data_IF_217076034198
#
_entry.id   IF_217076034198
#
_cell.length_a   1.000
_cell.length_b   1.000
_cell.length_c   1.000
_cell.angle_alpha   90.00
_cell.angle_beta   90.00
_cell.angle_gamma   90.00
#
_symmetry.space_group_name_H-M   'P 1'
#
loop_
_entity.id
_entity.type
_entity.pdbx_description
1 polymer ?
#
# COMPACT_ATOMS: atom_id res chain seq x y z
N UNK A 1 -20.51 -2.16 26.02
CA UNK A 1 -21.82 -2.22 26.85
C UNK A 1 -22.21 -3.53 27.61
N UNK A 2 -22.90 -3.01 28.98
CA UNK A 2 -23.09 -4.03 29.94
C UNK A 2 -23.90 -5.16 29.55
N UNK A 3 -23.33 -6.46 30.05
CA UNK A 3 -23.49 -7.81 29.43
C UNK A 3 -25.36 -7.91 29.43
N UNK A 4 -25.38 -8.85 28.47
CA UNK A 4 -26.67 -8.79 27.45
C UNK A 4 -27.98 -8.84 29.11
N UNK A 5 -27.31 -9.86 29.40
CA UNK A 5 -28.04 -10.22 30.64
C UNK A 5 -28.61 -8.88 31.72
N UNK A 6 -27.83 -8.57 32.16
CA UNK A 6 -27.84 -7.43 33.33
C UNK A 6 -29.04 -6.67 32.56
N UNK A 7 -28.88 -5.93 31.40
CA UNK A 7 -30.05 -5.01 30.74
C UNK A 7 -31.16 -5.86 30.44
N UNK A 8 -31.42 -7.22 30.55
CA UNK A 8 -32.57 -8.08 30.34
C UNK A 8 -33.12 -7.82 32.01
N UNK A 9 -32.60 -7.75 32.77
CA UNK A 9 -33.17 -7.85 34.30
C UNK A 9 -33.64 -7.23 34.49
N UNK A 10 -33.26 -5.32 34.37
CA UNK A 10 -33.39 -4.19 34.65
C UNK A 10 -34.27 -3.93 33.53
N UNK A 11 -34.85 -4.28 32.53
CA UNK A 11 -36.37 -4.31 31.64
C UNK A 11 -37.12 -5.14 32.65
N UNK A 12 -37.34 -6.14 33.11
CA UNK A 12 -38.28 -6.90 33.47
C UNK A 12 -38.49 -6.36 34.68
N UNK A 13 -37.44 -5.34 35.51
CA UNK A 13 -37.52 -4.55 37.24
C UNK A 13 -38.62 -4.13 36.36
N UNK A 14 -38.59 -2.67 35.28
CA UNK A 14 -39.71 -1.72 34.79
C UNK A 14 -40.65 -2.49 34.32
N UNK A 15 -40.84 -3.48 33.30
CA UNK A 15 -41.71 -4.04 32.91
C UNK A 15 -42.85 -4.44 33.86
N UNK A 16 -42.07 -5.37 35.00
CA UNK A 16 -43.21 -5.70 36.29
C UNK A 16 -43.94 -4.69 37.18
N UNK A 17 -43.11 -3.71 37.03
CA UNK A 17 -43.60 -2.48 37.87
C UNK A 17 -44.53 -1.76 36.91
N UNK A 18 -44.69 -1.42 35.78
CA UNK A 18 -45.49 -1.37 35.07
C UNK A 18 -46.96 -2.08 35.29
N UNK A 19 -46.52 -3.53 35.12
CA UNK A 19 -48.01 -4.37 35.64
C UNK A 19 -48.67 -4.50 36.60
N UNK A 20 -47.77 -3.28 37.18
CA UNK A 20 -48.54 -3.35 39.18
C UNK A 20 -47.84 -3.89 40.38
N UNK A 21 -46.84 -5.20 39.90
CA UNK A 21 -46.29 -5.97 40.73
C UNK A 21 -45.32 -5.02 41.82
N UNK A 22 -45.27 -5.36 43.50
CA UNK A 22 -44.80 -4.64 44.17
C UNK A 22 -43.63 -5.05 44.42
N UNK A 23 -42.76 -4.46 44.56
CA UNK A 23 -41.43 -3.99 44.84
C UNK A 23 -41.06 -5.45 45.80
N UNK A 24 -41.15 -6.11 46.44
CA UNK A 24 -40.98 -7.31 47.49
C UNK A 24 -40.90 -8.43 46.53
N UNK A 25 -41.92 -8.55 45.17
CA UNK A 25 -42.27 -9.54 44.18
C UNK A 25 -41.36 -9.13 43.00
N UNK A 26 -40.63 -8.06 42.97
CA UNK A 26 -39.78 -7.33 41.73
C UNK A 26 -38.26 -8.28 42.20
N UNK A 27 -37.98 -7.99 43.39
CA UNK A 27 -36.56 -8.80 44.39
C UNK A 27 -36.81 -10.01 44.25
N UNK A 28 -37.66 -10.69 44.28
CA UNK A 28 -37.95 -12.14 44.14
C UNK A 28 -37.42 -12.56 42.93
N UNK A 29 -38.12 -11.86 41.57
CA UNK A 29 -38.21 -12.47 40.48
C UNK A 29 -37.00 -11.87 39.69
N UNK A 30 -36.10 -10.98 40.14
CA UNK A 30 -35.10 -10.33 39.46
C UNK A 30 -33.17 -10.32 40.07
N UNK A 31 -33.69 -11.11 41.58
CA UNK A 31 -32.47 -10.80 42.05
C UNK A 31 -31.96 -9.60 42.64
N UNK A 32 -32.58 -9.00 42.32
CA UNK A 32 -31.75 -7.27 42.91
C UNK A 32 -32.06 -6.69 44.57
N UNK A 33 -31.74 -6.04 44.98
CA UNK A 33 -31.77 -5.40 46.17
C UNK A 33 -33.21 -4.66 45.86
N UNK A 34 -34.06 -4.30 46.87
CA UNK A 34 -35.05 -3.34 46.81
C UNK A 34 -34.34 -1.80 46.50
N UNK A 35 -33.64 -1.39 47.39
CA UNK A 35 -33.13 0.03 46.62
C UNK A 35 -32.16 -0.21 45.23
N UNK A 36 -32.10 -0.79 44.34
CA UNK A 36 -31.71 -1.44 43.16
C UNK A 36 -32.74 -1.81 42.44
N UNK A 37 -34.31 -1.85 42.58
CA UNK A 37 -34.84 -2.41 42.05
C UNK A 37 -36.11 -0.57 42.09
N UNK A 38 -35.90 0.03 43.28
CA UNK A 38 -36.30 1.42 43.08
C UNK A 38 -35.55 2.44 42.27
N UNK A 39 -33.87 2.27 42.33
CA UNK A 39 -33.13 3.19 41.46
C UNK A 39 -33.43 2.87 39.71
N UNK A 40 -33.98 1.86 39.55
CA UNK A 40 -33.85 1.39 37.82
C UNK A 40 -35.53 1.91 37.33
N UNK A 41 -36.43 1.68 38.67
CA UNK A 41 -37.67 2.57 38.04
C UNK A 41 -37.83 3.91 38.16
N UNK A 42 -36.77 4.58 39.30
CA UNK A 42 -36.54 5.77 39.12
C UNK A 42 -35.93 6.49 37.44
N UNK A 43 -34.39 6.12 37.35
CA UNK A 43 -33.48 6.08 36.35
C UNK A 43 -34.64 6.14 34.95
N UNK A 44 -35.86 5.02 35.07
CA UNK A 44 -36.81 4.95 33.64
C UNK A 44 -37.57 5.83 33.97
N UNK A 45 -38.43 6.29 35.09
CA UNK A 45 -39.28 7.76 34.98
C UNK A 45 -38.51 9.07 34.70
N UNK A 46 -37.07 9.00 34.79
CA UNK A 46 -36.23 10.61 34.91
C UNK A 46 -36.07 9.97 32.94
N UNK A 47 -35.97 9.02 32.71
CA UNK A 47 -34.79 9.12 31.23
C UNK A 47 -35.16 7.81 30.42
N UNK A 48 -36.49 7.46 30.63
CA UNK A 48 -36.55 6.17 29.82
C UNK A 48 -36.25 5.35 29.69
N UNK A 49 -35.84 4.47 28.52
CA UNK A 49 -35.20 3.39 28.12
C UNK A 49 -33.78 3.60 28.05
N UNK A 50 -33.59 4.68 27.87
CA UNK A 50 -31.91 5.30 28.02
C UNK A 50 -31.51 5.41 29.38
N UNK A 51 -32.54 5.20 30.46
CA UNK A 51 -31.95 5.37 32.10
C UNK A 51 -31.63 3.78 32.50
N UNK A 52 -31.95 3.07 31.64
CA UNK A 52 -31.69 1.32 31.77
C UNK A 52 -30.11 0.93 31.76
N UNK A 53 -29.28 1.89 30.76
CA UNK A 53 -28.08 1.87 31.00
C UNK A 53 -27.55 1.99 31.36
N UNK A 54 -26.01 1.15 31.43
CA UNK A 54 -24.80 1.72 32.12
C UNK A 54 -24.13 2.71 32.02
N UNK A 55 -24.49 4.17 32.69
CA UNK A 55 -23.53 5.03 32.51
C UNK A 55 -22.62 5.51 32.63
N UNK A 56 -21.55 5.89 32.38
CA UNK A 56 -20.16 6.17 32.06
C UNK A 56 -19.56 5.97 33.39
N UNK A 57 -19.06 5.01 33.62
CA UNK A 57 -18.57 4.78 35.19
C UNK A 57 -16.97 6.15 34.68
N UNK A 58 -16.85 6.69 35.55
CA UNK A 58 -15.72 7.55 35.98
C UNK A 58 -14.78 6.29 36.13
N UNK A 59 -14.04 6.36 34.62
CA UNK A 59 -12.66 5.59 34.74
C UNK A 59 -11.11 6.26 35.56
N UNK A 60 -10.72 5.21 36.42
CA UNK A 60 -9.53 5.77 37.22
C UNK A 60 -8.62 7.27 36.07
N UNK A 61 -8.59 8.15 36.67
CA UNK A 61 -8.21 9.62 36.57
C UNK A 61 -6.73 8.95 35.76
N UNK A 62 -6.18 9.66 34.37
CA UNK A 62 -5.56 9.26 32.96
C UNK A 62 -4.41 10.15 34.26
N UNK A 63 -3.40 9.17 33.92
CA UNK A 63 -2.37 9.59 35.30
C UNK A 63 -1.01 10.00 34.09
N UNK A 64 -1.04 9.46 32.97
CA UNK A 64 -0.51 9.90 32.02
C UNK A 64 -0.90 10.82 31.08
N UNK A 65 0.01 12.14 30.85
CA UNK A 65 0.24 12.89 30.07
C UNK A 65 0.58 12.72 28.20
N UNK A 66 -0.59 12.05 27.83
CA UNK A 66 -0.81 12.47 26.13
C UNK A 66 -0.35 13.00 25.31
N UNK A 67 -0.50 14.40 25.79
CA UNK A 67 0.40 15.50 24.92
C UNK A 67 1.77 15.75 24.79
N UNK A 68 2.24 15.42 26.39
CA UNK A 68 3.87 15.68 26.43
C UNK A 68 4.62 14.64 25.67
N UNK A 69 4.28 13.51 25.49
CA UNK A 69 4.63 12.08 24.99
C UNK A 69 4.20 12.19 23.20
N UNK A 70 3.09 13.35 22.92
CA UNK A 70 2.85 13.54 21.41
C UNK A 70 3.69 15.05 21.30
N UNK A 71 4.30 15.41 21.90
CA UNK A 71 5.08 17.16 21.64
C UNK A 71 6.41 16.51 21.62
N UNK A 72 6.61 15.39 21.92
CA UNK A 72 8.00 14.80 22.51
C UNK A 72 8.56 14.04 21.02
N UNK A 73 7.23 13.75 20.86
CA UNK A 73 7.54 12.72 19.49
C UNK A 73 7.62 13.54 18.51
N UNK A 74 6.73 14.33 18.55
CA UNK A 74 6.59 15.64 16.92
C UNK A 74 7.79 16.62 17.21
N UNK A 75 8.40 16.88 18.13
CA UNK A 75 9.15 17.96 18.23
C UNK A 75 10.33 17.70 17.50
N UNK A 76 11.58 18.80 16.39
CA UNK A 76 12.11 18.32 15.38
C UNK A 76 11.94 17.71 14.13
N UNK A 77 10.54 17.38 13.91
CA UNK A 77 10.07 16.70 12.78
C UNK A 77 10.13 15.20 12.76
N UNK A 78 10.23 15.15 14.65
CA UNK A 78 10.30 13.40 15.00
C UNK A 78 11.85 13.02 15.07
N UNK A 79 12.72 14.17 14.85
CA UNK A 79 14.07 13.40 15.09
C UNK A 79 14.21 13.51 16.21
N UNK A 80 14.66 13.01 17.48
CA UNK A 80 14.72 12.34 18.13
C UNK A 80 16.56 12.84 18.66
N UNK A 81 16.88 13.27 19.89
CA UNK A 81 18.24 14.24 20.43
C UNK A 81 19.11 13.37 20.14
N UNK A 82 20.57 14.22 19.22
CA UNK A 82 21.62 13.63 19.27
C UNK A 82 21.99 12.78 20.05
N UNK A 83 22.46 13.06 21.31
CA UNK A 83 22.77 12.11 22.56
C UNK A 83 22.13 11.01 22.48
N UNK A 84 21.11 10.41 21.79
CA UNK A 84 20.70 9.35 21.91
C UNK A 84 21.13 8.53 20.68
N UNK A 85 21.82 8.76 19.75
CA UNK A 85 22.36 8.03 18.80
C UNK A 85 21.19 7.19 18.05
N UNK A 86 20.26 7.81 17.87
CA UNK A 86 18.92 7.46 17.26
C UNK A 86 18.42 7.65 15.69
N UNK A 87 17.92 6.88 15.05
CA UNK A 87 16.93 8.07 14.01
C UNK A 87 15.99 8.20 13.90
N UNK A 88 15.28 7.84 14.55
CA UNK A 88 13.35 8.21 15.14
C UNK A 88 13.37 7.32 16.52
N UNK A 89 11.94 7.61 16.81
CA UNK A 89 11.94 7.53 18.51
C UNK A 89 11.07 5.79 18.17
N UNK A 90 11.36 4.95 19.03
CA UNK A 90 11.16 3.39 19.65
C UNK A 90 10.20 3.97 20.62
N UNK A 91 9.18 2.85 20.45
CA UNK A 91 8.12 3.05 21.75
C UNK A 91 8.60 2.71 23.26
N UNK A 92 10.02 2.24 23.26
CA UNK A 92 10.42 1.75 24.96
C UNK A 92 11.30 2.93 24.82
N UNK A 93 12.17 3.84 24.03
CA UNK A 93 13.03 4.63 24.44
C UNK A 93 12.04 5.85 24.94
N UNK A 94 11.04 6.16 24.12
CA UNK A 94 10.07 7.33 24.56
C UNK A 94 9.38 7.07 25.64
N UNK A 95 9.10 5.72 26.31
CA UNK A 95 8.66 5.36 27.36
C UNK A 95 9.37 5.54 28.52
N UNK A 96 10.72 5.43 28.22
CA UNK A 96 11.95 5.30 29.26
C UNK A 96 12.03 6.76 29.69
N UNK A 97 11.99 7.70 28.25
CA UNK A 97 11.89 8.78 28.39
C UNK A 97 10.70 10.23 29.68
N UNK A 98 9.55 9.33 29.41
CA UNK A 98 7.74 9.65 29.90
C UNK A 98 7.97 8.87 31.34
N UNK A 99 8.42 7.93 31.76
CA UNK A 99 8.68 6.88 32.81
C UNK A 99 6.99 6.50 33.10
N UNK A 100 6.99 5.96 31.52
CA UNK A 100 5.23 5.08 31.60
C UNK A 100 6.01 3.86 30.62
N UNK A 101 4.76 3.17 30.46
CA UNK A 101 5.15 1.78 29.60
C UNK A 101 5.02 1.98 28.22
N UNK A 102 6.17 1.00 27.52
CA UNK A 102 5.85 1.26 26.24
C UNK A 102 4.53 1.27 25.88
N UNK A 103 3.94 0.46 26.18
CA UNK A 103 2.52 -0.07 26.07
C UNK A 103 1.19 1.38 25.97
N UNK A 104 1.71 2.30 27.12
CA UNK A 104 1.06 3.33 26.87
C UNK A 104 1.10 4.31 25.73
N UNK A 105 2.58 4.44 25.37
CA UNK A 105 3.03 5.01 24.03
C UNK A 105 2.64 4.45 23.12
N UNK A 106 2.57 3.05 22.80
CA UNK A 106 2.02 2.76 21.56
C UNK A 106 0.50 2.55 21.57
N UNK A 107 0.28 2.95 22.20
CA UNK A 107 -1.19 3.04 22.33
C UNK A 107 -1.83 4.16 21.94
N UNK A 108 -0.98 5.72 22.47
CA UNK A 108 -0.97 6.71 22.41
C UNK A 108 -0.81 6.99 20.81
N UNK A 109 0.08 6.54 20.58
CA UNK A 109 0.41 6.61 18.98
C UNK A 109 -0.49 6.15 17.57
N UNK A 110 -0.69 4.78 18.38
CA UNK A 110 -2.40 4.30 17.73
C UNK A 110 -3.13 4.77 17.77
N UNK A 111 -4.01 6.16 18.61
CA UNK A 111 -5.07 6.38 18.92
C UNK A 111 -5.00 7.88 18.01
N UNK A 112 -3.36 8.58 17.89
CA UNK A 112 -3.17 9.31 16.92
C UNK A 112 -2.54 9.55 15.72
N UNK A 113 -2.25 7.64 15.11
CA UNK A 113 -1.78 7.28 14.14
C UNK A 113 -0.57 8.02 14.44
N UNK A 114 0.06 8.46 14.93
CA UNK A 114 1.43 8.54 14.82
C UNK A 114 2.79 7.43 14.77
N UNK A 115 3.24 7.39 13.62
CA UNK A 115 4.54 6.24 13.20
C UNK A 115 5.95 6.83 13.47
N UNK A 116 6.38 6.91 14.17
CA UNK A 116 7.52 7.52 13.97
C UNK A 116 8.92 6.81 13.31
N UNK A 117 8.46 5.60 12.77
CA UNK A 117 9.28 4.30 12.91
C UNK A 117 9.15 4.42 11.07
N UNK A 118 8.23 4.78 10.80
CA UNK A 118 7.93 4.97 9.10
C UNK A 118 8.57 5.73 8.39
N UNK A 119 9.10 5.51 7.24
CA UNK A 119 9.74 6.42 6.03
C UNK A 119 8.78 6.39 5.00
N UNK A 120 8.40 7.39 4.39
CA UNK A 120 7.67 7.33 3.42
C UNK A 120 8.66 8.17 2.32
N UNK A 121 8.61 7.55 1.09
CA UNK A 121 9.27 8.54 0.03
C UNK A 121 8.33 9.15 -0.68
N UNK A 122 8.42 10.28 -1.44
CA UNK A 122 7.58 10.74 -2.44
C UNK A 122 8.61 11.71 -3.21
N UNK A 123 8.33 11.59 -4.55
CA UNK A 123 8.57 12.13 -6.10
C UNK A 123 7.70 13.26 -6.56
N UNK A 124 8.21 14.79 -6.50
CA UNK A 124 7.27 15.28 -7.68
C UNK A 124 7.89 15.08 -8.81
N UNK A 125 6.57 15.34 -9.91
CA UNK A 125 6.85 15.26 -11.03
C UNK A 125 7.08 16.57 -11.52
N UNK A 126 8.18 16.88 -12.10
CA UNK A 126 8.59 18.43 -12.94
C UNK A 126 8.31 18.64 -14.24
N UNK A 127 7.44 17.61 -14.80
CA UNK A 127 7.22 17.33 -16.18
C UNK A 127 6.31 18.87 -17.13
N UNK A 128 6.94 19.57 -17.87
CA UNK A 128 6.07 20.82 -17.90
C UNK A 128 4.71 20.45 -18.55
N UNK A 129 4.53 18.64 -18.80
CA UNK A 129 3.26 18.09 -19.92
C UNK A 129 2.61 17.17 -18.94
N UNK A 130 3.06 17.34 -17.84
CA UNK A 130 2.13 16.38 -16.34
C UNK A 130 1.62 16.42 -16.47
N UNK A 131 0.25 17.12 -16.88
CA UNK A 131 -1.34 17.17 -17.08
C UNK A 131 -1.81 16.68 -18.07
N UNK A 132 -1.33 16.30 -19.29
CA UNK A 132 -1.20 16.05 -20.70
C UNK A 132 -1.46 14.36 -20.81
N UNK A 133 -0.12 14.41 -20.45
CA UNK A 133 0.62 13.05 -20.21
C UNK A 133 -0.85 12.36 -19.48
N UNK A 134 -0.42 12.27 -17.73
CA UNK A 134 -1.52 12.16 -17.10
C UNK A 134 -3.28 11.66 -17.20
N UNK A 135 -3.45 12.88 -18.15
CA UNK A 135 -5.20 12.64 -19.11
C UNK A 135 -4.82 11.35 -19.54
N UNK A 136 -3.98 11.37 -20.39
CA UNK A 136 -3.67 10.57 -21.41
C UNK A 136 -3.45 9.25 -21.38
N UNK A 137 -2.66 8.77 -20.21
CA UNK A 137 -2.41 7.80 -19.89
C UNK A 137 -3.49 6.89 -18.92
N UNK A 138 -4.39 8.40 -18.11
CA UNK A 138 -5.83 7.52 -17.33
C UNK A 138 -6.48 7.33 -18.34
N UNK A 139 -6.57 7.89 -19.16
CA UNK A 139 -8.02 8.28 -20.33
C UNK A 139 -7.72 6.52 -20.67
N UNK A 140 -6.74 6.49 -21.23
CA UNK A 140 -6.43 4.82 -21.57
C UNK A 140 -6.80 3.68 -20.73
N UNK A 141 -6.42 3.96 -19.68
CA UNK A 141 -7.15 2.80 -18.58
C UNK A 141 -8.67 3.20 -18.44
N UNK A 142 -9.21 4.31 -18.16
CA UNK A 142 -10.68 4.26 -17.79
C UNK A 142 -11.63 4.09 -19.19
N UNK A 143 -11.46 4.57 -19.94
CA UNK A 143 -12.04 4.81 -21.12
C UNK A 143 -10.71 4.12 -22.42
N UNK A 144 -10.46 3.04 -22.31
CA UNK A 144 -9.50 2.32 -23.41
C UNK A 144 -10.69 2.57 -25.14
N UNK A 145 -9.97 3.12 -26.03
CA UNK A 145 -10.70 2.94 -27.35
C UNK A 145 -11.04 1.81 -27.93
N UNK A 146 -12.31 1.36 -28.95
CA UNK A 146 -12.96 0.77 -29.17
C UNK A 146 -11.87 0.53 -30.27
N UNK A 147 -12.18 -1.12 -30.41
CA UNK A 147 -10.94 -1.83 -31.38
C UNK A 147 -9.99 -1.78 -31.49
N UNK A 148 -9.24 -1.23 -29.83
CA UNK A 148 -7.38 -1.08 -30.00
C UNK A 148 -6.96 -2.24 -28.89
N UNK A 149 -5.91 -2.57 -28.91
CA UNK A 149 -5.31 -3.04 -27.54
C UNK A 149 -4.41 -1.85 -27.12
N UNK A 150 -4.46 -1.81 -25.94
CA UNK A 150 -3.78 -0.94 -24.83
C UNK A 150 -3.03 -1.96 -24.25
N UNK A 151 -1.13 -1.50 -24.16
CA UNK A 151 -0.41 -2.21 -23.33
C UNK A 151 0.23 -1.61 -22.79
N UNK A 152 1.15 -1.58 -21.56
CA UNK A 152 1.93 -0.98 -20.91
C UNK A 152 3.45 -1.81 -20.86
N UNK A 153 4.30 -1.12 -21.24
CA UNK A 153 5.56 -1.62 -21.08
C UNK A 153 6.45 -1.01 -20.38
N UNK A 154 7.66 -1.73 -20.08
CA UNK A 154 8.69 -1.13 -19.30
C UNK A 154 9.71 -2.50 -19.69
N UNK A 155 10.87 -2.14 -18.52
CA UNK A 155 12.18 -2.53 -18.43
C UNK A 155 12.40 -2.87 -17.18
N UNK A 156 12.57 -4.25 -16.53
CA UNK A 156 13.04 -4.90 -15.55
C UNK A 156 14.18 -5.39 -15.55
N UNK A 157 15.57 -4.09 -15.29
CA UNK A 157 16.68 -4.26 -15.75
C UNK A 157 17.03 -4.70 -14.30
N UNK A 158 18.58 -4.83 -14.43
CA UNK A 158 19.28 -5.02 -13.79
C UNK A 158 19.21 -7.14 -12.59
N UNK A 159 18.05 -7.66 -13.06
CA UNK A 159 17.92 -9.17 -12.64
C UNK A 159 18.80 -9.55 -12.69
N UNK A 160 19.56 -10.20 -10.85
CA UNK A 160 20.45 -10.81 -10.92
C UNK A 160 20.19 -12.04 -10.78
N UNK A 161 20.93 -12.98 -11.48
CA UNK A 161 21.42 -14.12 -11.03
C UNK A 161 22.00 -14.81 -9.97
N UNK A 162 21.33 -15.12 -8.75
CA UNK A 162 22.00 -15.60 -7.51
C UNK A 162 22.32 -16.76 -6.64
N UNK A 163 23.22 -17.30 -6.75
CA UNK A 163 23.14 -18.93 -6.04
C UNK A 163 23.78 -18.27 -4.55
N UNK A 164 23.22 -19.25 -3.62
CA UNK A 164 23.67 -19.80 -2.68
C UNK A 164 25.24 -20.74 -2.26
N UNK A 165 25.63 -19.96 -1.55
CA UNK A 165 27.17 -20.64 -1.16
C UNK A 165 27.27 -21.84 -0.85
N UNK A 166 26.01 -22.61 -0.51
CA UNK A 166 25.89 -23.80 0.69
C UNK A 166 24.45 -24.53 0.17
N UNK A 167 24.01 -25.83 0.29
CA UNK A 167 22.69 -26.04 -0.45
C UNK A 167 21.52 -25.56 1.02
N UNK A 168 20.51 -25.16 0.22
CA UNK A 168 19.23 -24.54 0.81
C UNK A 168 18.59 -25.76 1.97
N UNK A 169 18.43 -25.33 3.33
CA UNK A 169 17.92 -26.95 4.04
C UNK A 169 16.25 -26.48 4.16
N UNK A 170 15.99 -27.90 3.65
CA UNK A 170 14.32 -27.67 3.83
C UNK A 170 13.52 -27.35 4.25
N UNK A 171 12.01 -26.79 4.41
CA UNK A 171 11.44 -26.79 5.30
C UNK A 171 10.64 -28.19 5.67
N UNK A 172 10.55 -27.83 7.20
CA UNK A 172 9.72 -28.70 7.74
C UNK A 172 8.80 -28.69 9.19
N UNK A 173 7.72 -28.96 9.72
CA UNK A 173 7.18 -28.42 10.69
C UNK A 173 8.15 -27.96 11.87
N UNK A 174 7.90 -26.66 12.66
CA UNK A 174 9.14 -26.16 13.20
C UNK A 174 10.23 -25.66 12.78
N UNK A 175 10.64 -25.84 11.57
CA UNK A 175 11.82 -25.74 10.65
C UNK A 175 11.86 -24.78 9.74
N UNK A 176 11.87 -23.25 9.52
CA UNK A 176 11.51 -22.61 8.69
C UNK A 176 12.61 -22.36 7.72
N UNK A 177 12.29 -23.08 6.25
CA UNK A 177 13.81 -23.07 5.23
C UNK A 177 14.73 -21.89 5.16
N UNK A 178 16.18 -22.80 5.28
CA UNK A 178 16.74 -22.07 5.75
C UNK A 178 18.24 -21.86 4.27
N UNK A 179 18.94 -20.72 4.11
CA UNK A 179 19.51 -20.26 3.38
C UNK A 179 20.79 -19.31 3.91
N UNK A 180 21.86 -19.69 3.12
CA UNK A 180 23.12 -18.93 3.08
C UNK A 180 22.88 -17.38 3.28
N UNK A 181 23.37 -15.88 3.91
CA UNK A 181 23.56 -14.80 3.97
C UNK A 181 24.19 -14.67 2.69
N UNK A 182 25.86 -15.50 2.75
CA UNK A 182 26.36 -14.79 1.35
C UNK A 182 25.94 -15.56 0.24
N UNK A 183 26.52 -14.79 -1.26
CA UNK A 183 25.88 -15.66 -2.31
C UNK A 183 26.88 -15.53 -3.45
N UNK A 184 26.72 -15.73 -4.92
CA UNK A 184 27.61 -16.04 -5.94
C UNK A 184 26.63 -15.04 -6.91
N UNK A 185 27.26 -13.98 -7.50
CA UNK A 185 26.59 -13.40 -8.77
C UNK A 185 27.10 -14.13 -10.03
N UNK A 186 26.40 -14.48 -10.68
CA UNK A 186 26.33 -15.43 -11.89
C UNK A 186 25.64 -14.33 -13.13
N UNK A 187 26.04 -12.97 -13.05
CA UNK A 187 25.21 -12.14 -14.20
C UNK A 187 23.95 -11.39 -13.89
N UNK A 188 23.99 -10.68 -15.09
CA UNK A 188 22.73 -9.77 -14.49
C UNK A 188 21.83 -9.86 -16.25
N UNK A 189 20.55 -9.81 -15.71
CA UNK A 189 20.17 -9.69 -17.49
C UNK A 189 18.18 -8.62 -17.33
N UNK A 190 17.84 -8.36 -18.17
CA UNK A 190 16.69 -7.76 -18.47
C UNK A 190 15.91 -7.98 -19.12
N UNK A 191 14.46 -7.93 -18.62
CA UNK A 191 13.25 -8.33 -19.19
C UNK A 191 12.51 -7.31 -19.53
N UNK A 192 12.20 -7.09 -20.48
CA UNK A 192 11.60 -6.34 -20.98
C UNK A 192 9.84 -7.52 -21.38
N UNK A 193 8.81 -6.53 -20.76
CA UNK A 193 7.86 -6.94 -20.87
C UNK A 193 6.38 -5.77 -20.63
N UNK A 194 5.58 -6.84 -21.65
CA UNK A 194 3.89 -5.87 -22.36
C UNK A 194 2.77 -6.52 -21.83
N UNK A 195 2.49 -6.01 -20.37
CA UNK A 195 1.29 -5.85 -19.69
C UNK A 195 0.16 -5.46 -20.83
N UNK A 196 -1.13 -6.11 -21.22
CA UNK A 196 -2.28 -6.02 -21.89
C UNK A 196 -3.13 -5.48 -20.87
N UNK A 197 -3.71 -4.29 -20.19
CA UNK A 197 -4.32 -3.87 -19.44
C UNK A 197 -5.81 -4.64 -19.66
N UNK A 198 -6.13 -4.90 -20.74
CA UNK A 198 -7.91 -5.24 -20.38
C UNK A 198 -7.86 -6.80 -19.99
N UNK A 199 -6.48 -7.77 -20.34
CA UNK A 199 -6.88 -8.90 -19.67
C UNK A 199 -5.82 -9.13 -18.53
N UNK A 200 -5.12 -8.37 -18.67
CA UNK A 200 -3.73 -8.28 -17.36
C UNK A 200 -2.60 -9.34 -17.83
N UNK A 201 -2.94 -9.99 -18.80
CA UNK A 201 -1.80 -10.81 -19.58
C UNK A 201 -0.33 -10.41 -20.22
N UNK A 202 0.79 -10.62 -19.54
CA UNK A 202 2.07 -10.95 -20.23
C UNK A 202 1.59 -11.02 -22.05
N UNK A 203 1.37 -9.84 -22.88
CA UNK A 203 1.13 -10.40 -24.62
C UNK A 203 2.76 -10.82 -25.12
N UNK A 204 3.44 -9.61 -24.68
CA UNK A 204 4.98 -10.10 -25.35
C UNK A 204 5.74 -10.23 -23.75
N UNK A 205 7.12 -10.86 -23.64
CA UNK A 205 7.79 -10.47 -23.17
C UNK A 205 9.76 -11.16 -23.58
N UNK A 206 10.95 -10.45 -23.25
CA UNK A 206 11.84 -10.81 -23.87
C UNK A 206 12.92 -10.42 -22.96
N UNK A 207 14.06 -11.33 -22.71
CA UNK A 207 15.26 -10.90 -22.69
C UNK A 207 16.41 -10.57 -23.01
N UNK A 208 17.26 -9.67 -22.64
CA UNK A 208 18.48 -8.93 -23.27
C UNK A 208 19.31 -8.43 -22.16
N UNK A 209 20.43 -8.51 -22.75
CA UNK A 209 21.95 -8.30 -22.13
C UNK A 209 22.42 -6.64 -21.51
N UNK A 210 21.46 -6.51 -22.53
CA UNK A 210 21.20 -4.42 -22.81
C UNK A 210 20.48 -4.04 -22.70
N UNK A 211 19.52 -2.59 -22.90
CA UNK A 211 18.99 -2.05 -22.45
C UNK A 211 19.25 -0.67 -23.29
N UNK A 212 19.50 -0.72 -24.79
CA UNK A 212 19.29 0.55 -25.83
C UNK A 212 17.93 0.65 -26.40
N UNK A 213 18.37 1.64 -27.11
CA UNK A 213 17.26 1.72 -28.19
C UNK A 213 16.90 0.84 -29.54
N UNK A 214 18.09 0.09 -29.45
CA UNK A 214 17.83 -1.11 -30.53
C UNK A 214 17.48 -2.89 -29.97
N UNK A 215 17.19 -2.20 -28.49
CA UNK A 215 16.93 -3.81 -28.02
C UNK A 215 15.20 -3.09 -27.89
N UNK A 216 15.04 -1.58 -27.83
CA UNK A 216 13.58 -1.42 -27.40
C UNK A 216 12.86 -1.68 -28.56
N UNK A 217 13.69 -1.30 -29.83
CA UNK A 217 12.84 -1.34 -31.14
C UNK A 217 12.59 -2.43 -31.44
N UNK A 218 13.70 -3.42 -31.01
CA UNK A 218 13.72 -5.65 -31.03
C UNK A 218 12.03 -5.49 -30.55
N UNK A 219 11.88 -4.73 -29.13
CA UNK A 219 10.72 -5.20 -28.81
C UNK A 219 9.28 -4.66 -29.05
N UNK A 220 9.16 -3.35 -29.33
CA UNK A 220 7.84 -3.44 -29.85
C UNK A 220 7.74 -4.07 -31.82
N UNK A 221 8.79 -4.52 -32.06
CA UNK A 221 8.14 -5.29 -33.03
C UNK A 221 7.46 -6.37 -32.36
N UNK A 222 8.35 -7.17 -31.32
CA UNK A 222 7.56 -8.40 -30.57
C UNK A 222 6.23 -7.81 -30.04
N UNK A 223 5.97 -6.44 -29.46
CA UNK A 223 4.56 -6.50 -29.13
C UNK A 223 3.82 -5.85 -29.96
N UNK A 224 3.82 -5.30 -31.34
CA UNK A 224 3.32 -5.29 -32.76
C UNK A 224 3.07 -6.90 -33.11
N UNK A 225 4.32 -7.53 -33.27
CA UNK A 225 3.52 -9.03 -34.15
C UNK A 225 2.60 -9.57 -32.99
N UNK A 226 2.39 -9.49 -31.67
CA UNK A 226 1.45 -10.01 -30.46
C UNK A 226 -0.04 -9.47 -30.51
N UNK A 227 0.06 -8.60 -31.45
CA UNK A 227 -1.30 -7.57 -32.01
C UNK A 227 -1.43 -7.03 -33.20
N UNK A 228 -1.89 -7.99 -34.09
CA UNK A 228 -1.26 -7.96 -35.79
C UNK A 228 -2.80 -7.28 -35.83
N UNK A 229 -2.36 -6.53 -37.31
CA UNK A 229 -4.01 -5.69 -37.62
C UNK A 229 -4.79 -5.01 -37.19
N UNK A 230 -4.42 -4.40 -35.63
CA UNK A 230 -5.12 -4.05 -34.69
C UNK A 230 -4.51 -2.54 -34.48
N UNK A 231 -5.43 -1.51 -34.20
CA UNK A 231 -4.67 -0.16 -33.59
C UNK A 231 -3.91 -0.36 -32.10
N UNK A 232 -2.87 0.03 -31.89
CA UNK A 232 -1.84 -1.14 -30.44
C UNK A 232 -1.66 0.89 -30.05
N UNK A 233 -2.14 0.53 -29.36
CA UNK A 233 -1.42 2.32 -27.80
C UNK A 233 -0.89 1.29 -26.85
N UNK A 234 0.66 1.96 -26.80
CA UNK A 234 1.54 1.48 -25.81
C UNK A 234 1.73 2.48 -25.48
N UNK A 235 1.82 2.22 -23.39
CA UNK A 235 2.19 2.77 -22.70
C UNK A 235 3.59 2.95 -22.15
N UNK A 236 4.86 3.79 -22.05
CA UNK A 236 6.02 3.53 -21.40
C UNK A 236 6.30 5.05 -21.03
N UNK A 237 7.59 4.48 -19.78
CA UNK A 237 8.29 5.72 -19.29
C UNK A 237 8.89 6.70 -20.71
N UNK A 238 9.12 8.07 -19.80
CA UNK A 238 9.64 8.93 -20.77
C UNK A 238 11.04 9.00 -21.04
N UNK A 239 11.54 7.60 -20.87
CA UNK A 239 13.00 8.05 -21.02
C UNK A 239 13.91 7.88 -22.28
N UNK A 240 14.96 8.71 -22.84
CA UNK A 240 15.47 9.48 -23.72
C UNK A 240 15.70 8.10 -24.67
N UNK A 241 15.77 6.98 -24.33
CA UNK A 241 15.48 6.15 -24.96
C UNK A 241 15.17 5.63 -26.23
N UNK A 242 13.27 5.77 -25.79
CA UNK A 242 11.52 5.72 -26.32
C UNK A 242 11.91 6.59 -27.57
N UNK A 243 12.90 7.87 -27.97
CA UNK A 243 12.37 8.79 -28.33
C UNK A 243 13.63 8.86 -29.49
N UNK A 244 14.47 8.11 -29.17
CA UNK A 244 16.11 8.02 -30.36
C UNK A 244 15.11 7.49 -31.72
N UNK A 245 15.94 8.40 -32.54
CA UNK A 245 15.48 8.50 -33.95
C UNK A 245 14.97 7.20 -34.95
N UNK A 246 16.20 5.78 -34.46
CA UNK A 246 15.77 4.57 -34.84
C UNK A 246 14.04 4.25 -34.25
N UNK A 247 13.96 4.46 -33.17
CA UNK A 247 12.27 4.74 -32.70
C UNK A 247 11.28 5.52 -33.22
N UNK A 248 11.44 6.56 -33.85
CA UNK A 248 10.33 7.35 -34.79
C UNK A 248 10.29 7.04 -36.05
N UNK A 249 11.65 6.55 -36.48
CA UNK A 249 11.74 5.82 -37.71
C UNK A 249 10.50 4.72 -37.64
N UNK A 250 11.12 3.87 -36.96
CA UNK A 250 10.30 2.43 -36.53
C UNK A 250 8.62 2.50 -36.49
N UNK A 251 8.17 3.66 -36.02
CA UNK A 251 6.73 4.18 -35.45
C UNK A 251 6.01 4.51 -37.43
N UNK A 252 7.11 5.47 -37.67
CA UNK A 252 6.63 6.08 -38.61
C UNK A 252 5.88 4.98 -39.96
N UNK A 253 7.16 3.88 -39.77
CA UNK A 253 6.85 2.87 -40.72
C UNK A 253 5.52 1.81 -39.85
N UNK A 254 5.44 1.93 -38.92
CA UNK A 254 3.82 1.41 -38.33
C UNK A 254 3.05 2.13 -37.73
N UNK A 255 2.46 2.68 -38.86
CA UNK A 255 1.33 3.84 -38.08
C UNK A 255 0.49 3.63 -37.13
N UNK A 256 -0.12 2.17 -36.70
CA UNK A 256 -0.82 1.74 -36.20
C UNK A 256 -0.10 1.75 -34.26
N UNK A 257 0.63 1.55 -34.38
CA UNK A 257 1.24 1.59 -33.00
C UNK A 257 1.69 3.25 -32.92
N UNK A 258 1.03 3.68 -31.42
CA UNK A 258 1.02 4.90 -30.77
C UNK A 258 1.68 4.75 -29.61
N UNK A 259 2.89 5.91 -29.30
CA UNK A 259 3.78 5.71 -28.23
C UNK A 259 2.84 6.43 -27.03
N UNK A 260 2.25 5.93 -25.78
CA UNK A 260 2.43 7.34 -24.74
C UNK A 260 2.74 7.21 -24.00
N UNK A 261 3.59 8.43 -23.64
CA UNK A 261 4.26 8.67 -22.43
C UNK A 261 3.91 8.97 -20.96
N UNK A 262 3.96 8.20 -20.22
CA UNK A 262 4.33 8.48 -18.48
C UNK A 262 4.82 9.82 -17.98
N UNK A 263 4.12 10.82 -17.16
CA UNK A 263 4.98 11.89 -16.94
C UNK A 263 6.54 11.50 -16.15
N UNK A 264 7.32 12.61 -16.13
CA UNK A 264 8.80 12.24 -15.47
C UNK A 264 8.62 11.69 -14.02
N UNK A 265 8.98 11.00 -13.35
CA UNK A 265 8.77 10.50 -12.24
C UNK A 265 7.35 10.05 -11.70
N UNK A 266 6.47 9.44 -12.75
CA UNK A 266 5.34 8.84 -12.83
C UNK A 266 5.34 7.40 -12.83
N UNK A 267 6.43 6.53 -12.53
CA UNK A 267 6.80 5.15 -13.06
C UNK A 267 5.41 4.28 -12.65
N UNK A 268 4.49 5.30 -11.15
CA UNK A 268 3.49 4.30 -10.60
C UNK A 268 2.44 4.32 -11.15
N UNK A 269 1.99 5.38 -12.32
CA UNK A 269 1.77 4.94 -13.22
C UNK A 269 1.61 4.04 -14.36
N UNK A 270 2.51 3.42 -14.52
CA UNK A 270 3.09 2.32 -15.61
C UNK A 270 2.49 0.76 -15.01
N UNK A 271 1.34 0.32 -15.78
CA UNK A 271 0.82 -0.93 -15.01
C UNK A 271 1.85 -2.24 -15.02
N UNK A 272 2.60 -2.32 -15.97
CA UNK A 272 3.40 -3.00 -16.10
C UNK A 272 4.15 -3.61 -14.65
N UNK A 273 4.76 -2.44 -14.04
CA UNK A 273 5.66 -1.74 -12.71
C UNK A 273 4.61 -2.99 -11.53
N UNK A 274 3.42 -2.94 -11.48
CA UNK A 274 3.03 -3.74 -10.26
C UNK A 274 3.26 -5.37 -10.66
N UNK A 275 2.73 -6.04 -12.15
CA UNK A 275 3.69 -7.36 -12.51
C UNK A 275 5.30 -7.30 -11.81
N UNK A 276 5.92 -6.08 -12.24
CA UNK A 276 7.71 -6.16 -11.90
C UNK A 276 7.17 -6.53 -10.28
N UNK A 277 6.32 -5.93 -9.68
CA UNK A 277 6.37 -6.25 -8.17
C UNK A 277 5.82 -7.51 -7.78
N UNK A 278 4.75 -8.43 -8.59
CA UNK A 278 4.39 -9.68 -8.15
C UNK A 278 5.89 -11.01 -8.52
N UNK A 279 6.14 -10.39 -9.82
CA UNK A 279 7.23 -11.72 -10.14
C UNK A 279 8.26 -11.74 -9.28
N UNK A 280 8.59 -10.52 -8.90
CA UNK A 280 9.99 -9.81 -8.14
C UNK A 280 9.47 -10.35 -6.58
N UNK A 281 8.53 -10.63 -6.52
CA UNK A 281 7.90 -11.42 -4.62
C UNK A 281 8.12 -13.11 -4.74
N UNK A 282 7.10 -12.93 -5.92
CA UNK A 282 6.64 -14.95 -6.04
C UNK A 282 7.82 -15.09 -6.78
N UNK A 283 8.38 -14.73 -7.94
CA UNK A 283 9.43 -15.78 -8.78
C UNK A 283 11.33 -15.73 -8.84
N UNK A 284 11.44 -14.41 -8.18
CA UNK A 284 12.95 -13.60 -7.53
C UNK A 284 13.39 -13.86 -6.56
N UNK A 285 12.55 -13.13 -5.39
CA UNK A 285 13.15 -13.05 -4.01
C UNK A 285 13.77 -14.34 -3.08
N UNK A 286 13.23 -15.13 -3.47
CA UNK A 286 13.91 -16.81 -2.73
C UNK A 286 13.52 -17.54 -3.76
N UNK A 287 14.48 -17.53 -5.11
CA UNK A 287 15.21 -18.21 -5.90
C UNK A 287 16.55 -18.53 -5.79
N UNK A 288 17.05 -19.19 -6.16
CA UNK A 288 18.51 -19.61 -6.40
C UNK A 288 18.83 -20.19 -7.70
N UNK A 289 19.48 -19.05 -8.87
CA UNK A 289 19.62 -19.53 -9.94
C UNK A 289 21.29 -19.16 -10.67
N UNK A 290 22.02 -20.78 -10.42
CA UNK A 290 23.82 -20.70 -10.64
C UNK A 290 23.95 -19.74 -12.02
N UNK A 291 22.70 -19.78 -12.96
CA UNK A 291 23.39 -18.98 -14.46
C UNK A 291 22.04 -18.20 -14.92
N UNK A 292 22.28 -17.27 -16.30
CA UNK A 292 20.95 -16.82 -16.37
C UNK A 292 20.38 -17.30 -17.46
N UNK A 293 20.71 -18.67 -17.95
CA UNK A 293 19.72 -19.60 -18.56
C UNK A 293 18.50 -20.25 -17.52
N UNK A 294 19.25 -20.16 -16.76
CA UNK A 294 18.42 -20.62 -15.24
C UNK A 294 17.13 -20.22 -14.94
N UNK A 295 18.11 -18.88 -14.90
CA UNK A 295 16.99 -17.51 -14.25
C UNK A 295 15.73 -17.18 -15.57
N UNK A 296 16.47 -16.68 -16.63
CA UNK A 296 15.10 -16.81 -17.87
C UNK A 296 14.50 -17.75 -17.81
N UNK A 297 14.88 -19.13 -17.77
CA UNK A 297 14.09 -20.18 -17.65
C UNK A 297 12.61 -20.11 -16.63
N UNK A 298 13.36 -19.96 -15.58
CA UNK A 298 12.11 -19.69 -14.55
C UNK A 298 11.49 -18.87 -14.63
N UNK A 299 11.71 -17.69 -15.07
CA UNK A 299 10.83 -16.67 -14.93
C UNK A 299 10.07 -16.73 -16.59
N UNK A 300 9.99 -16.98 -17.65
CA UNK A 300 9.56 -17.66 -18.54
C UNK A 300 7.95 -18.81 -18.27
N UNK A 301 8.49 -20.18 -17.37
CA UNK A 301 7.74 -20.44 -17.31
C UNK A 301 6.67 -20.09 -16.10
N UNK A 302 7.14 -19.14 -15.12
CA UNK A 302 6.38 -18.11 -14.40
C UNK A 302 5.31 -16.93 -15.13
N UNK A 303 5.80 -16.76 -16.14
CA UNK A 303 5.10 -16.12 -17.04
C UNK A 303 3.80 -16.94 -17.91
N UNK A 304 4.28 -17.73 -18.08
CA UNK A 304 3.08 -19.08 -18.60
C UNK A 304 1.83 -19.13 -18.09
N UNK A 305 2.60 -19.72 -15.92
CA UNK A 305 1.75 -19.75 -15.74
C UNK A 305 0.38 -18.64 -14.93
N UNK A 306 1.23 -17.62 -14.74
CA UNK A 306 0.50 -16.33 -14.81
C UNK A 306 -0.43 -15.76 -15.87
N UNK A 307 -0.06 -16.43 -16.88
CA UNK A 307 -1.01 -15.67 -18.35
C UNK A 307 -2.13 -16.90 -18.00
N UNK A 308 -2.01 -18.24 -17.43
CA UNK A 308 -3.38 -18.52 -17.20
C UNK A 308 -4.35 -18.10 -16.71
N UNK A 309 -4.00 -17.70 -15.58
CA UNK A 309 -5.18 -17.25 -14.43
C UNK A 309 -4.81 -15.61 -14.28
N UNK A 310 -4.46 -15.34 -15.19
CA UNK A 310 -4.06 -13.10 -15.04
C UNK A 310 -5.45 -12.94 -15.67
N UNK A 311 -5.39 -11.54 -14.46
CA UNK A 311 -6.73 -10.70 -13.84
C UNK A 311 -6.37 -9.03 -14.66
N UNK A 312 -6.98 -8.28 -15.15
CA UNK A 312 -6.67 -7.19 -15.12
C UNK A 312 -6.74 -6.24 -13.78
N UNK A 313 -5.46 -5.10 -13.91
CA UNK A 313 -5.33 -4.53 -12.40
C UNK A 313 -6.52 -3.27 -12.45
N UNK A 314 -7.25 -3.02 -11.64
CA UNK A 314 -8.83 -2.43 -11.87
C UNK A 314 -7.97 -1.05 -11.52
N UNK A 315 -7.71 0.24 -12.29
CA UNK A 315 -7.75 1.34 -12.28
C UNK A 315 -8.85 2.07 -11.90
N UNK A 316 -9.11 2.58 -11.25
CA UNK A 316 -10.25 3.71 -10.54
C UNK A 316 -10.22 4.91 -10.35
N UNK A 317 -9.18 5.67 -10.33
CA UNK A 317 -8.87 6.92 -10.36
C UNK A 317 -8.44 7.85 -11.31
N UNK A 318 -9.74 8.95 -11.50
CA UNK A 318 -9.64 10.22 -13.02
C UNK A 318 -8.18 10.64 -12.64
N UNK A 319 -7.55 11.38 -13.31
CA UNK A 319 -6.73 12.44 -13.79
C UNK A 319 -6.80 13.74 -12.67
N UNK A 320 -8.00 13.88 -12.71
CA UNK A 320 -8.60 15.43 -11.64
C UNK A 320 -8.22 14.73 -10.42
N UNK A 321 -8.49 13.65 -9.89
CA UNK A 321 -8.45 13.27 -8.68
C UNK A 321 -7.43 12.64 -8.12
N UNK A 322 -6.10 12.49 -9.11
CA UNK A 322 -4.73 12.33 -9.04
C UNK A 322 -3.97 13.69 -9.38
N UNK A 323 -3.98 14.78 -9.74
CA UNK A 323 -3.73 15.94 -9.98
C UNK A 323 -3.64 16.62 -8.37
N UNK A 324 -5.04 16.71 -8.07
CA UNK A 324 -5.74 17.36 -6.73
C UNK A 324 -5.31 16.57 -5.75
N UNK A 325 -4.70 15.09 -5.58
CA UNK A 325 -3.87 14.55 -4.56
C UNK A 325 -2.40 15.28 -4.87
N UNK A 326 -1.63 15.35 -5.65
CA UNK A 326 -0.54 15.71 -5.90
C UNK A 326 -0.13 17.35 -5.49
N UNK A 327 -1.29 18.29 -6.22
CA UNK A 327 -0.92 19.52 -5.18
C UNK A 327 -1.36 19.50 -3.76
N UNK A 328 -2.06 18.80 -3.44
CA UNK A 328 -2.23 19.17 -1.84
C UNK A 328 -0.81 18.74 -1.32
N UNK A 329 -0.03 17.37 -2.03
CA UNK A 329 1.03 16.71 -1.35
C UNK A 329 1.81 17.82 -1.59
N UNK A 330 2.23 18.45 -2.83
CA UNK A 330 3.37 19.72 -2.60
C UNK A 330 2.98 20.79 -1.62
N UNK A 331 1.63 21.30 -1.61
CA UNK A 331 1.72 22.63 -0.59
C UNK A 331 1.52 21.99 0.85
N UNK A 332 1.65 20.61 1.47
CA UNK A 332 1.63 20.11 2.62
C UNK A 332 3.02 20.25 2.60
N UNK A 333 3.91 19.85 1.77
CA UNK A 333 5.38 19.70 2.09
C UNK A 333 5.98 21.00 1.23
N UNK A 334 5.58 22.27 0.73
CA UNK A 334 6.37 23.35 0.86
C UNK A 334 6.21 24.64 2.00
N UNK A 335 5.22 23.91 2.71
CA UNK A 335 4.82 24.80 3.66
C UNK A 335 5.55 24.73 4.88
N UNK A 336 5.92 23.26 4.62
CA UNK A 336 7.43 22.58 5.70
C UNK A 336 8.55 23.74 5.49
N UNK A 337 8.83 23.66 3.88
CA UNK A 337 10.05 23.86 3.61
C UNK A 337 10.23 25.79 3.92
N UNK A 338 9.58 26.56 3.81
CA UNK A 338 8.99 28.16 4.30
C UNK A 338 9.15 28.37 5.95
N UNK A 339 8.68 27.72 6.74
CA UNK A 339 9.12 27.43 8.30
C UNK A 339 10.00 27.14 8.56
N UNK A 340 10.97 26.32 8.05
CA UNK A 340 12.72 26.16 8.26
C UNK A 340 13.71 26.62 7.68
N UNK A 341 13.27 28.00 7.33
CA UNK A 341 14.28 28.71 6.85
C UNK A 341 14.68 29.64 8.10
N UNK A 342 15.54 29.78 9.04
CA UNK A 342 15.81 30.91 9.98
C UNK A 342 16.45 32.25 8.82
N UNK A 343 15.68 33.03 8.74
CA UNK A 343 15.41 34.62 8.42
C UNK A 343 17.09 34.45 9.26
N UNK A 344 18.20 34.87 8.46
CA UNK A 344 19.37 35.51 8.98
C UNK A 344 20.40 36.49 7.11
#
# INVERSE_FOLDING_TARGET
MGSSASLALRTRTVLLAADGVPNIRIVESTGFSEPTVRRWRTRYEESGIQGLGDAPRPGKPRKIDDLAILADTLANDGVPPAELGISHWSARIMAERHQVSFSSVARIWRRWKIQPHRIETFKFSTDPQLEAKLRDVVGLYLSPPENAVVVSIDEKTQIQAMSRTQPVQPLAPEHPLQQTHDYRRNGTTTLFAALDVLTGKLSASKFYQKHTNAQFVDFLQQVADANLEIELHVICDNYPTHKHQNVKDWLAANPRVILHFTPTSCSWLNMVEIFFGIITRQCLKRSNFASIPELEAAVHRYIERYNEDAKPFAWTKTADHLLGKMIRKAKANVLELYETQPNN
#
